data_IF_567919663628
#
_entry.id   IF_567919663628
#
_cell.length_a   1.000
_cell.length_b   1.000
_cell.length_c   1.000
_cell.angle_alpha   90.00
_cell.angle_beta   90.00
_cell.angle_gamma   90.00
#
_symmetry.space_group_name_H-M   'P 1'
#
loop_
_entity.id
_entity.type
_entity.pdbx_description
1 polymer ?
#
# COMPACT_ATOMS: atom_id res chain seq x y z
N UNK A 1 10.85 1.87 8.91
CA UNK A 1 9.58 2.56 8.96
C UNK A 1 8.69 2.09 10.06
N UNK A 2 8.02 2.67 10.32
CA UNK A 2 6.80 2.03 11.46
C UNK A 2 5.30 2.40 10.85
N UNK A 3 4.48 1.36 10.67
CA UNK A 3 3.05 1.79 10.28
C UNK A 3 2.64 2.64 11.40
N UNK A 4 1.44 3.60 11.46
CA UNK A 4 0.65 3.75 12.65
C UNK A 4 -0.81 2.98 12.82
N UNK A 5 -1.07 3.34 13.79
CA UNK A 5 -2.09 2.02 14.37
C UNK A 5 -3.53 2.29 13.21
N UNK A 6 -4.00 3.54 12.49
CA UNK A 6 -4.99 3.74 12.08
C UNK A 6 -4.50 2.98 10.56
N UNK A 7 -3.39 2.90 9.64
CA UNK A 7 -2.59 2.30 8.42
C UNK A 7 -2.66 0.89 8.69
N UNK A 8 -2.20 0.08 9.95
CA UNK A 8 -2.62 -1.01 9.90
C UNK A 8 -3.94 -1.26 9.76
N UNK A 9 -4.93 -0.92 10.74
CA UNK A 9 -5.93 -1.35 10.69
C UNK A 9 -6.91 -0.89 9.55
N UNK A 10 -6.48 0.42 8.43
CA UNK A 10 -6.91 0.20 7.29
C UNK A 10 -6.34 -0.52 6.05
N UNK A 11 -5.08 -0.60 6.71
CA UNK A 11 -4.58 -2.19 5.30
C UNK A 11 -5.49 -3.19 5.49
N UNK A 12 -5.72 -4.11 6.70
CA UNK A 12 -6.25 -4.93 7.64
C UNK A 12 -7.74 -4.77 6.49
N UNK A 13 -8.50 -4.29 7.25
CA UNK A 13 -10.22 -3.95 6.33
C UNK A 13 -9.67 -3.59 4.99
N UNK A 14 -9.19 -3.09 4.01
CA UNK A 14 -8.76 -3.05 2.74
C UNK A 14 -8.30 -4.66 2.06
N UNK A 15 -7.82 -5.24 3.07
CA UNK A 15 -7.25 -6.56 2.59
C UNK A 15 -8.46 -7.95 2.72
N UNK A 16 -9.37 -7.53 3.60
CA UNK A 16 -10.49 -8.46 3.26
C UNK A 16 -11.29 -7.95 2.43
N UNK A 17 -11.87 -6.81 2.29
CA UNK A 17 -12.81 -6.50 1.15
C UNK A 17 -12.02 -6.78 0.08
N UNK A 18 -10.57 -6.36 -0.39
CA UNK A 18 -10.41 -7.07 -1.80
C UNK A 18 -10.07 -8.61 -2.28
N UNK A 19 -10.13 -9.21 -0.85
CA UNK A 19 -9.84 -10.97 -0.76
C UNK A 19 -12.06 -10.95 -1.30
N UNK A 20 -12.72 -10.27 -1.02
CA UNK A 20 -13.79 -10.76 -0.91
C UNK A 20 -14.60 -10.37 -2.03
N UNK A 21 -14.32 -8.62 -3.04
CA UNK A 21 -14.83 -7.96 -3.58
C UNK A 21 -13.69 -7.62 -5.16
N UNK A 22 -12.60 -8.16 -4.50
CA UNK A 22 -11.76 -8.35 -5.66
C UNK A 22 -11.16 -6.73 -6.20
N UNK A 23 -11.97 -6.03 -5.59
CA UNK A 23 -11.26 -4.24 -5.77
C UNK A 23 -11.69 -3.70 -4.16
N UNK A 24 -10.89 -2.82 -3.82
CA UNK A 24 -10.87 -1.67 -2.66
C UNK A 24 -10.56 0.04 -3.30
N UNK A 25 -11.20 0.56 -2.71
CA UNK A 25 -10.92 1.75 -2.64
C UNK A 25 -11.04 2.40 -1.30
N UNK A 26 -9.23 3.15 -1.13
CA UNK A 26 -8.87 3.78 0.02
C UNK A 26 -9.44 5.53 -0.07
N UNK A 27 -10.43 5.94 0.59
CA UNK A 27 -10.46 6.93 1.16
C UNK A 27 -9.54 8.20 2.09
N UNK A 28 -9.20 8.35 1.94
CA UNK A 28 -7.97 8.46 3.51
C UNK A 28 -7.68 10.29 3.10
N UNK A 29 -7.48 10.71 4.25
CA UNK A 29 -7.40 12.49 4.56
C UNK A 29 -6.19 12.75 3.60
N UNK A 30 -5.76 13.67 3.26
CA UNK A 30 -4.20 14.13 2.52
C UNK A 30 -3.26 14.45 3.38
N UNK A 31 -1.87 14.14 3.56
CA UNK A 31 -0.84 13.26 3.84
C UNK A 31 -1.04 12.31 5.30
N UNK A 32 -1.46 11.46 5.14
CA UNK A 32 -2.41 10.36 6.27
C UNK A 32 -1.43 9.14 5.79
N UNK A 33 -0.24 9.31 4.58
CA UNK A 33 0.35 7.96 4.09
C UNK A 33 -0.07 7.09 3.36
N UNK A 34 -1.07 7.36 2.23
CA UNK A 34 -2.27 6.61 1.44
C UNK A 34 -1.48 5.28 0.99
N UNK A 35 -0.30 5.80 0.03
CA UNK A 35 0.61 4.91 -0.42
C UNK A 35 0.97 4.12 0.36
N UNK A 36 1.70 3.99 1.68
CA UNK A 36 1.66 3.19 2.19
C UNK A 36 0.86 2.26 2.77
N UNK A 37 -0.14 2.74 3.35
CA UNK A 37 -1.24 1.86 3.24
C UNK A 37 -1.78 0.85 2.39
N UNK A 38 -1.42 1.72 1.04
CA UNK A 38 -2.02 0.53 -0.44
C UNK A 38 -0.95 -0.18 -0.19
N UNK A 39 0.69 -0.13 -0.09
CA UNK A 39 1.52 -0.89 -0.26
C UNK A 39 1.21 -2.08 0.73
N UNK A 40 1.14 -1.83 2.60
CA UNK A 40 1.15 -2.94 3.32
C UNK A 40 -0.27 -3.75 2.64
N UNK A 41 -1.85 -3.47 1.99
CA UNK A 41 -2.27 -4.23 1.45
C UNK A 41 -1.71 -5.12 0.52
N UNK A 42 -1.30 -4.68 -0.26
CA UNK A 42 -0.31 -5.65 -0.95
C UNK A 42 0.41 -6.63 -0.82
N UNK A 43 1.01 -6.47 0.93
CA UNK A 43 2.00 -7.15 0.96
C UNK A 43 1.02 -8.40 1.50
N UNK A 44 -0.27 -8.10 2.48
CA UNK A 44 -0.93 -8.64 3.21
C UNK A 44 -1.94 -9.78 2.45
N UNK A 45 -2.10 -9.53 1.36
CA UNK A 45 -2.50 -10.39 0.64
C UNK A 45 -1.81 -11.20 -0.29
N UNK A 46 -0.31 -11.10 0.01
CA UNK A 46 0.58 -12.04 -0.55
C UNK A 46 1.11 -11.71 -2.15
N UNK A 47 0.74 -10.83 -2.73
CA UNK A 47 0.95 -10.11 -3.85
C UNK A 47 2.32 -10.44 -4.23
N UNK A 48 1.98 -11.16 -5.81
CA UNK A 48 3.62 -10.97 -6.05
C UNK A 48 4.47 -10.14 -7.10
N UNK A 49 3.71 -9.34 -7.42
CA UNK A 49 4.29 -8.36 -8.91
C UNK A 49 3.26 -7.32 -8.86
N UNK A 50 2.90 -6.03 -7.90
CA UNK A 50 2.58 -4.72 -8.10
C UNK A 50 3.02 -4.05 -8.84
N UNK A 51 1.58 -3.63 -9.49
CA UNK A 51 2.44 -1.97 -10.80
C UNK A 51 1.64 -1.13 -10.19
N UNK A 52 2.47 -0.08 -9.89
CA UNK A 52 2.54 0.96 -8.93
C UNK A 52 1.97 2.32 -10.45
N UNK A 53 0.90 3.00 -10.38
CA UNK A 53 0.50 3.95 -11.57
C UNK A 53 0.58 5.10 -10.47
N UNK A 54 1.39 6.15 -10.72
CA UNK A 54 1.79 7.49 -10.16
C UNK A 54 2.09 8.38 -11.51
N UNK A 55 2.10 9.71 -10.77
CA UNK A 55 3.08 10.84 -11.53
C UNK A 55 4.19 10.81 -11.45
N UNK A 56 5.00 10.47 -12.17
CA UNK A 56 6.94 10.88 -12.02
C UNK A 56 7.02 11.21 -10.60
N UNK A 57 6.88 12.66 -10.69
CA UNK A 57 7.61 13.09 -9.51
C UNK A 57 7.50 12.53 -7.91
N UNK A 58 6.52 11.34 -7.98
CA UNK A 58 6.17 11.10 -6.87
C UNK A 58 6.58 9.61 -6.67
N UNK A 59 7.03 8.93 -8.01
CA UNK A 59 7.76 7.66 -7.52
C UNK A 59 8.84 7.40 -7.06
N UNK A 60 9.74 8.52 -7.26
CA UNK A 60 11.00 8.29 -5.83
C UNK A 60 10.36 8.13 -4.92
N UNK A 61 9.97 8.98 -3.86
CA UNK A 61 9.59 8.92 -3.01
C UNK A 61 8.83 7.37 -2.14
N UNK A 62 7.73 7.05 -3.57
CA UNK A 62 6.89 5.97 -3.52
C UNK A 62 8.06 4.28 -3.06
N UNK A 63 8.96 4.83 -4.19
CA UNK A 63 10.10 3.76 -4.22
C UNK A 63 10.92 3.47 -2.99
N UNK A 64 11.23 4.90 -2.06
CA UNK A 64 11.80 4.88 -1.10
C UNK A 64 11.36 4.15 -0.15
N UNK A 65 9.82 4.41 0.05
CA UNK A 65 8.85 4.01 1.09
C UNK A 65 8.75 2.55 0.97
N UNK A 66 9.02 2.26 0.23
CA UNK A 66 9.02 0.76 -0.69
C UNK A 66 10.06 -0.01 -0.02
N UNK A 67 11.23 0.53 -0.89
CA UNK A 67 12.77 -0.25 0.07
C UNK A 67 12.81 -0.18 1.67
N UNK A 68 11.99 0.83 2.26
CA UNK A 68 12.17 0.92 3.94
C UNK A 68 11.25 0.13 4.76
N UNK A 69 10.51 -0.76 3.75
CA UNK A 69 9.32 -1.55 4.54
C UNK A 69 9.60 -3.10 4.22
N UNK A 70 10.71 -3.29 3.40
CA UNK A 70 11.21 -4.54 3.38
C UNK A 70 10.06 -5.81 2.49
N UNK A 71 9.26 -5.27 1.68
CA UNK A 71 7.99 -6.14 1.17
C UNK A 71 8.48 -7.04 0.11
N UNK A 72 7.42 -8.32 0.34
CA UNK A 72 8.26 -9.29 -0.36
C UNK A 72 7.53 -9.65 -2.03
N UNK A 73 7.45 -8.43 -2.46
CA UNK A 73 6.65 -8.79 -3.84
C UNK A 73 7.55 -7.30 -4.77
N UNK A 74 7.49 -8.04 -5.85
CA UNK A 74 7.49 -6.94 -7.52
C UNK A 74 7.40 -5.76 -7.31
N UNK A 75 8.00 -4.68 -7.19
CA UNK A 75 6.94 -3.40 -7.74
C UNK A 75 7.39 -2.86 -8.97
N UNK A 76 6.38 -2.91 -9.60
CA UNK A 76 6.86 -2.20 -11.21
C UNK A 76 5.75 -1.45 -11.15
#
# INVERSE_FOLDING_TARGET
MELRNYQIRLSNDATEILERKKIVCLFMEVRTGKSLTALQTCHNVKAKRVLFITKIKAFSSIQYDYNQMNYNFDLT
#
